data_IF_820962804041
#
_entry.id   IF_820962804041
#
_cell.length_a   1.000
_cell.length_b   1.000
_cell.length_c   1.000
_cell.angle_alpha   90.00
_cell.angle_beta   90.00
_cell.angle_gamma   90.00
#
_symmetry.space_group_name_H-M   'P 1'
#
loop_
_entity.id
_entity.type
_entity.pdbx_description
1 polymer ?
#
# COMPACT_ATOMS: atom_id res chain seq x y z
N UNK A 1 64.85 26.32 -17.29
CA UNK A 1 64.11 25.74 -17.12
C UNK A 1 63.05 25.50 -18.03
N UNK A 2 62.78 23.98 -17.84
CA UNK A 2 62.47 23.19 -19.09
C UNK A 2 60.86 23.75 -18.89
N UNK A 3 60.27 24.10 -20.35
CA UNK A 3 58.57 23.79 -20.56
C UNK A 3 58.40 22.84 -20.09
N UNK A 4 58.57 21.71 -19.61
CA UNK A 4 58.40 20.25 -19.65
C UNK A 4 57.01 19.69 -18.58
N UNK A 5 57.13 20.33 -17.26
CA UNK A 5 56.94 19.86 -16.38
C UNK A 5 55.47 20.43 -15.93
N UNK A 6 54.75 20.77 -16.97
CA UNK A 6 53.22 21.50 -16.54
C UNK A 6 52.13 20.48 -17.55
N UNK A 7 52.67 19.01 -17.74
CA UNK A 7 51.53 18.22 -17.52
C UNK A 7 51.22 17.48 -16.26
N UNK A 8 49.60 17.54 -16.20
CA UNK A 8 49.05 16.33 -15.33
C UNK A 8 48.74 16.96 -14.09
N UNK A 9 47.78 17.76 -13.82
CA UNK A 9 46.95 17.75 -12.27
C UNK A 9 45.43 18.00 -13.64
N UNK A 10 45.19 17.57 -14.11
CA UNK A 10 43.65 17.04 -14.80
C UNK A 10 42.74 16.57 -13.30
N UNK A 11 42.71 17.06 -12.39
CA UNK A 11 41.45 16.09 -10.98
C UNK A 11 40.78 16.21 -11.65
N UNK A 12 40.36 14.56 -11.86
CA UNK A 12 38.47 14.10 -12.38
C UNK A 12 37.87 14.65 -10.77
N UNK A 13 37.09 15.52 -10.66
CA UNK A 13 35.78 15.96 -9.93
C UNK A 13 35.14 14.84 -10.57
N UNK A 14 34.99 13.74 -9.98
CA UNK A 14 33.92 12.53 -9.94
C UNK A 14 32.78 13.60 -8.94
N UNK A 15 31.74 13.85 -10.10
CA UNK A 15 30.58 14.19 -9.41
C UNK A 15 29.71 13.46 -9.56
N UNK A 16 30.01 12.94 -7.81
CA UNK A 16 28.78 11.79 -7.52
C UNK A 16 27.50 12.11 -7.50
N UNK A 17 26.71 12.17 -8.40
CA UNK A 17 25.45 12.80 -8.54
C UNK A 17 24.63 11.90 -6.83
N UNK A 18 23.78 12.65 -6.82
CA UNK A 18 23.34 11.66 -5.57
C UNK A 18 22.75 10.73 -6.01
N UNK A 19 22.23 9.75 -6.02
CA UNK A 19 20.95 8.60 -6.75
C UNK A 19 19.93 9.72 -5.09
N UNK A 20 18.97 9.94 -5.72
CA UNK A 20 17.74 10.45 -5.37
C UNK A 20 17.09 9.31 -5.29
N UNK A 21 16.81 8.32 -4.40
CA UNK A 21 16.24 6.87 -3.98
C UNK A 21 14.65 7.57 -4.08
N UNK A 22 14.21 7.23 -5.01
CA UNK A 22 12.58 7.59 -4.93
C UNK A 22 12.14 6.85 -3.72
N UNK A 23 11.42 7.83 -2.53
CA UNK A 23 10.64 7.73 -1.70
C UNK A 23 9.42 6.81 -1.86
N UNK A 24 9.05 5.35 -1.42
CA UNK A 24 7.72 5.00 -1.82
C UNK A 24 6.49 6.10 -1.83
N UNK A 25 6.14 5.87 -2.75
CA UNK A 25 4.65 6.81 -3.12
C UNK A 25 3.55 5.62 -2.04
N UNK A 26 2.80 6.38 -1.20
CA UNK A 26 1.80 5.99 -0.47
C UNK A 26 0.24 5.34 -1.03
N UNK A 27 -0.19 4.23 -0.93
CA UNK A 27 -1.33 3.72 -1.47
C UNK A 27 -2.51 4.55 -1.04
N UNK A 28 -2.40 5.03 0.04
CA UNK A 28 -3.85 5.43 0.68
C UNK A 28 -3.52 5.80 1.79
N UNK A 29 -4.90 6.58 2.58
CA UNK A 29 -4.79 7.48 3.65
C UNK A 29 -5.32 6.63 4.52
N UNK A 30 -5.16 6.53 6.18
CA UNK A 30 -6.60 6.14 6.96
C UNK A 30 -7.79 7.28 7.40
N UNK A 31 -8.69 6.60 7.08
CA UNK A 31 -9.97 7.59 6.72
C UNK A 31 -11.08 7.73 8.48
N UNK A 32 -10.95 6.10 8.63
CA UNK A 32 -11.66 6.19 9.96
C UNK A 32 -10.66 5.04 10.98
N UNK A 33 -10.73 5.73 12.20
CA UNK A 33 -10.31 4.80 13.09
C UNK A 33 -11.25 4.83 14.96
N UNK A 34 -11.89 3.82 15.48
CA UNK A 34 -12.06 4.03 16.42
C UNK A 34 -11.86 2.61 17.15
N UNK A 35 -11.64 2.61 18.14
CA UNK A 35 -10.84 1.32 19.39
C UNK A 35 -9.54 0.79 18.81
N UNK A 36 -9.00 -0.16 18.85
CA UNK A 36 -7.39 -0.44 18.73
C UNK A 36 -7.16 -0.78 17.42
N UNK A 37 -6.53 -0.19 16.91
CA UNK A 37 -6.23 -0.72 14.99
C UNK A 37 -4.84 0.21 14.72
N UNK A 38 -4.10 -1.08 14.48
CA UNK A 38 -2.80 -1.18 13.61
C UNK A 38 -2.55 -1.02 12.52
N UNK A 39 -0.92 -0.20 12.07
CA UNK A 39 -0.37 -0.33 11.02
C UNK A 39 1.15 -1.40 11.58
N UNK A 40 1.19 -2.56 10.70
CA UNK A 40 2.25 -3.07 10.58
C UNK A 40 2.92 -3.08 9.38
N UNK A 41 4.13 -2.67 9.09
CA UNK A 41 5.23 -2.19 8.47
C UNK A 41 6.61 -2.33 8.41
N UNK A 42 6.85 -4.11 7.64
CA UNK A 42 7.98 -4.97 7.93
C UNK A 42 7.85 -5.49 9.63
N UNK A 43 8.87 -5.52 10.34
CA UNK A 43 8.65 -5.98 12.08
C UNK A 43 8.17 -4.58 12.90
N UNK A 44 7.50 -3.27 12.36
CA UNK A 44 7.18 -1.95 13.32
C UNK A 44 5.48 -1.65 13.09
N UNK A 45 5.24 -1.45 14.09
CA UNK A 45 3.61 -1.87 14.94
C UNK A 45 3.79 -0.52 15.54
N UNK A 46 2.36 0.42 14.29
CA UNK A 46 2.56 1.68 15.02
C UNK A 46 0.44 1.65 15.27
N UNK A 47 0.22 2.55 16.14
CA UNK A 47 -0.94 2.97 16.27
C UNK A 47 -1.46 3.76 15.15
N UNK A 48 -2.74 2.85 14.72
CA UNK A 48 -3.53 3.74 13.62
C UNK A 48 -3.75 5.18 13.90
N UNK A 49 -3.82 6.14 13.11
CA UNK A 49 -4.38 7.39 13.22
C UNK A 49 -4.75 7.99 12.02
N UNK A 50 -5.68 8.99 12.22
CA UNK A 50 -6.64 9.90 11.08
C UNK A 50 -5.39 10.58 10.41
N UNK A 51 -5.66 10.26 8.76
CA UNK A 51 -4.37 10.60 7.74
C UNK A 51 -3.26 10.03 7.84
N UNK A 52 -3.17 9.34 8.42
CA UNK A 52 -1.67 8.53 8.28
C UNK A 52 -1.95 7.66 7.29
N UNK A 53 -0.32 7.56 6.42
CA UNK A 53 -0.55 7.52 5.05
C UNK A 53 -0.33 5.65 5.43
N UNK A 54 -1.01 4.91 4.59
CA UNK A 54 -0.46 3.33 4.39
C UNK A 54 0.25 3.10 2.72
N UNK A 55 0.93 2.20 2.76
CA UNK A 55 1.93 2.27 1.44
C UNK A 55 1.58 0.23 1.05
N UNK A 56 2.24 0.05 0.07
CA UNK A 56 2.03 -1.25 -0.77
C UNK A 56 2.34 -2.03 0.71
N UNK A 57 2.42 -3.60 0.60
CA UNK A 57 2.88 -4.47 1.58
C UNK A 57 2.33 -4.21 3.49
N UNK A 58 1.93 -2.99 3.38
CA UNK A 58 1.63 -2.70 4.92
C UNK A 58 0.33 -4.16 5.32
N UNK A 59 0.44 -4.34 6.31
CA UNK A 59 -0.50 -4.51 7.22
C UNK A 59 -1.38 -4.01 8.02
N UNK A 60 -2.95 -4.17 8.27
CA UNK A 60 -3.84 -3.17 8.99
C UNK A 60 -4.45 -4.03 10.10
N UNK A 61 -4.27 -3.76 10.65
CA UNK A 61 -5.04 -4.82 12.00
C UNK A 61 -6.04 -4.09 13.00
N UNK A 62 -6.89 -4.85 13.33
CA UNK A 62 -7.83 -3.91 14.44
C UNK A 62 -7.83 -5.29 16.01
N UNK A 63 -7.80 -4.46 16.71
CA UNK A 63 -8.40 -5.17 18.07
C UNK A 63 -9.88 -5.63 18.04
N UNK A 64 -9.97 -6.07 19.21
CA UNK A 64 -11.63 -6.68 19.35
C UNK A 64 -12.72 -5.74 19.48
N UNK A 65 -12.35 -4.66 19.84
CA UNK A 65 -13.07 -3.47 19.72
C UNK A 65 -12.70 -2.34 18.62
N UNK A 66 -11.71 -2.72 17.95
CA UNK A 66 -11.24 -2.11 16.52
C UNK A 66 -12.18 -2.16 15.59
N UNK A 67 -12.17 -0.56 14.68
CA UNK A 67 -12.70 -0.18 13.41
C UNK A 67 -11.54 0.81 12.79
N UNK A 68 -11.37 0.04 11.30
CA UNK A 68 -10.59 1.24 10.76
C UNK A 68 -10.88 1.02 9.22
N UNK A 69 -11.20 2.41 8.73
CA UNK A 69 -11.61 2.49 6.84
C UNK A 69 -10.32 3.27 6.54
N UNK A 70 -10.05 2.55 5.31
CA UNK A 70 -8.73 3.50 4.56
C UNK A 70 -9.33 3.31 3.54
N UNK A 71 -8.83 4.75 2.70
CA UNK A 71 -9.02 5.36 1.40
C UNK A 71 -7.94 5.17 0.31
N UNK A 72 -7.84 4.38 -0.86
CA UNK A 72 -7.04 4.06 -1.50
C UNK A 72 -6.65 5.14 -2.43
N UNK A 73 -5.21 5.70 -3.18
CA UNK A 73 -5.19 6.75 -4.25
C UNK A 73 -6.43 6.83 -5.78
N UNK A 74 -6.83 5.29 -5.69
CA UNK A 74 -7.96 5.24 -6.79
C UNK A 74 -8.75 5.57 -6.26
N UNK A 75 -9.10 5.80 -5.29
CA UNK A 75 -10.65 6.11 -4.67
C UNK A 75 -11.19 4.83 -4.34
N UNK A 76 -10.77 3.67 -4.00
CA UNK A 76 -11.05 2.33 -3.23
C UNK A 76 -11.14 2.60 -2.05
N UNK A 77 -11.96 1.80 -1.15
CA UNK A 77 -12.30 1.90 -0.14
C UNK A 77 -12.03 0.94 0.54
N UNK A 78 -11.51 0.16 1.69
CA UNK A 78 -12.03 -0.86 2.24
C UNK A 78 -11.81 -0.51 4.26
N UNK A 79 -12.42 -1.14 4.24
CA UNK A 79 -12.97 -1.61 6.22
C UNK A 79 -12.33 -2.51 6.78
N UNK A 80 -11.97 -2.54 7.62
CA UNK A 80 -12.10 -3.41 8.87
C UNK A 80 -12.91 -3.58 9.81
N UNK A 81 -13.96 -4.92 10.40
CA UNK A 81 -14.18 -5.03 11.43
C UNK A 81 -13.81 -5.29 12.78
N UNK A 82 -14.17 -5.67 14.06
CA UNK A 82 -13.61 -5.71 14.88
C UNK A 82 -12.40 -7.10 14.72
N UNK A 83 -11.17 -7.35 15.09
CA UNK A 83 -10.06 -8.50 15.26
C UNK A 83 -10.21 -9.07 13.99
N UNK A 84 -9.80 -7.95 12.90
CA UNK A 84 -9.76 -8.37 11.44
C UNK A 84 -8.57 -7.80 11.21
N UNK A 85 -8.01 -8.45 9.89
CA UNK A 85 -6.22 -7.81 9.57
C UNK A 85 -6.31 -8.36 8.08
N UNK A 86 -5.74 -7.39 7.46
CA UNK A 86 -6.06 -6.58 6.00
C UNK A 86 -4.39 -6.88 5.55
N UNK A 87 -3.94 -7.20 4.57
CA UNK A 87 -2.57 -6.72 3.75
C UNK A 87 -2.72 -5.93 2.56
N UNK A 88 -2.15 -4.86 2.27
CA UNK A 88 -2.19 -4.41 1.16
C UNK A 88 -0.94 -4.99 0.29
N UNK A 89 -1.53 -5.72 -0.51
CA UNK A 89 -0.12 -6.86 -0.89
C UNK A 89 0.52 -6.30 -2.23
N UNK A 90 -0.35 -5.55 -2.62
CA UNK A 90 -0.21 -4.55 -4.17
C UNK A 90 -1.22 -3.54 -4.25
N UNK A 91 -0.73 -2.67 -4.78
CA UNK A 91 -1.26 -1.32 -5.36
C UNK A 91 -0.46 -0.79 -6.09
N UNK A 92 -0.83 -0.31 -7.32
CA UNK A 92 -0.29 0.47 -8.66
C UNK A 92 -1.02 1.44 -8.95
N UNK A 93 -1.49 2.69 -9.13
CA UNK A 93 -2.26 3.62 -9.66
C UNK A 93 -1.38 4.45 -10.33
N UNK A 94 -1.19 4.23 -12.00
CA UNK A 94 -0.60 5.05 -12.80
C UNK A 94 -1.43 5.05 -13.96
N UNK A 95 -2.09 4.95 -14.46
CA UNK A 95 -3.06 5.11 -15.29
C UNK A 95 -2.31 5.30 -16.37
N UNK A 96 -1.55 6.43 -16.98
CA UNK A 96 -1.16 7.01 -17.79
C UNK A 96 0.40 5.98 -18.27
N UNK A 97 0.52 5.06 -17.53
CA UNK A 97 1.73 4.65 -17.92
C UNK A 97 1.56 3.06 -18.03
N UNK A 98 0.07 2.81 -18.35
CA UNK A 98 -0.64 1.57 -18.34
C UNK A 98 -0.58 0.55 -16.76
N UNK A 99 0.01 1.19 -15.72
CA UNK A 99 0.61 0.28 -14.48
C UNK A 99 -0.98 0.64 -13.62
N UNK A 100 -1.81 -0.35 -13.29
CA UNK A 100 -2.76 -0.38 -12.87
C UNK A 100 -2.73 -2.01 -11.93
N UNK A 101 -3.09 -2.12 -10.65
CA UNK A 101 -3.27 -3.02 -9.84
C UNK A 101 -3.22 -2.95 -8.72
N UNK A 102 -4.19 -3.91 -7.75
CA UNK A 102 -4.65 -3.85 -6.74
C UNK A 102 -5.03 -5.31 -6.12
N UNK A 103 -4.26 -5.23 -4.56
CA UNK A 103 -4.76 -7.16 -4.46
C UNK A 103 -4.29 -6.72 -2.49
N UNK A 104 -5.78 -7.31 -1.79
CA UNK A 104 -5.74 -7.03 -1.22
C UNK A 104 -6.35 -8.23 -0.28
N UNK A 105 -5.55 -8.85 0.40
CA UNK A 105 -5.06 -10.16 1.04
C UNK A 105 -5.70 -9.79 2.81
N UNK A 106 -7.26 -10.47 2.73
CA UNK A 106 -8.08 -10.46 4.20
C UNK A 106 -7.38 -12.07 4.81
N UNK A 107 -6.53 -11.49 5.98
CA UNK A 107 -6.27 -12.80 6.54
C UNK A 107 -6.76 -13.25 7.63
N UNK A 108 -7.79 -12.67 7.99
CA UNK A 108 -8.39 -13.20 8.74
C UNK A 108 -9.90 -11.39 9.38
N UNK A 109 -11.15 -12.18 9.93
CA UNK A 109 -11.94 -11.01 10.50
C UNK A 109 -12.99 -10.56 8.91
N UNK A 110 -13.48 -10.08 9.38
CA UNK A 110 -14.82 -9.10 8.40
C UNK A 110 -14.10 -8.05 8.02
N UNK A 111 -14.35 -7.77 6.83
CA UNK A 111 -13.39 -6.46 5.48
C UNK A 111 -14.74 -6.34 4.64
N UNK A 112 -15.12 -5.12 4.30
CA UNK A 112 -15.78 -4.42 3.59
C UNK A 112 -14.64 -3.59 2.63
N UNK A 113 -15.08 -3.99 1.20
CA UNK A 113 -14.01 -3.06 0.21
C UNK A 113 -15.61 -2.71 -1.05
N UNK A 114 -14.96 -1.61 -0.77
CA UNK A 114 -16.07 -0.87 -2.07
C UNK A 114 -15.28 -0.46 -3.54
N UNK A 115 -15.25 -0.32 -4.81
CA UNK A 115 -14.46 -0.15 -5.56
C UNK A 115 -14.19 1.19 -6.03
N UNK A 116 -13.22 1.48 -6.72
CA UNK A 116 -12.54 2.74 -6.90
C UNK A 116 -12.19 2.42 -8.29
N UNK A 117 -11.49 3.71 -8.76
CA UNK A 117 -10.94 3.98 -9.99
C UNK A 117 -10.39 2.60 -10.61
N UNK A 118 -9.32 1.91 -10.32
CA UNK A 118 -9.05 0.54 -10.81
C UNK A 118 -9.50 -0.41 -11.34
N UNK A 119 -10.97 -0.54 -10.07
CA UNK A 119 -11.79 -1.69 -10.99
C UNK A 119 -12.76 -1.18 -11.99
N UNK A 120 -12.89 -0.01 -12.06
CA UNK A 120 -13.96 0.49 -13.24
C UNK A 120 -12.90 0.46 -14.48
N UNK A 121 -11.44 0.61 -14.59
CA UNK A 121 -10.31 0.60 -15.29
C UNK A 121 -10.44 -0.44 -16.01
N UNK A 122 -10.05 -1.72 -15.04
CA UNK A 122 -9.86 -2.76 -15.55
C UNK A 122 -9.90 -3.85 -13.91
N UNK A 123 -11.39 -4.49 -14.38
CA UNK A 123 -11.68 -5.53 -13.19
C UNK A 123 -11.13 -6.39 -12.98
N UNK A 124 -9.80 -6.63 -13.74
CA UNK A 124 -8.96 -8.20 -13.88
C UNK A 124 -7.81 -7.69 -13.11
N UNK A 125 -7.88 -6.31 -13.19
CA UNK A 125 -6.56 -5.67 -11.99
C UNK A 125 -6.78 -6.06 -10.52
N UNK A 126 -8.11 -6.25 -10.17
CA UNK A 126 -8.41 -6.06 -8.57
C UNK A 126 -8.57 -7.54 -7.98
N UNK A 127 -7.93 -7.80 -7.08
CA UNK A 127 -7.67 -9.13 -6.46
C UNK A 127 -7.99 -8.64 -5.21
N UNK A 128 -8.91 -9.50 -4.51
CA UNK A 128 -8.98 -10.03 -3.07
C UNK A 128 -8.95 -11.27 -2.51
N UNK A 129 -7.91 -11.57 -1.52
CA UNK A 129 -7.27 -12.55 -1.21
C UNK A 129 -7.56 -13.00 0.13
N UNK A 130 -8.01 -14.92 0.16
CA UNK A 130 -7.99 -14.89 1.48
C UNK A 130 -7.35 -15.99 1.29
N UNK A 131 -7.68 -16.81 2.69
CA UNK A 131 -6.67 -18.08 3.00
C UNK A 131 -6.79 -19.02 2.22
N UNK A 132 -7.69 -18.99 2.13
CA UNK A 132 -8.90 -20.75 1.35
C UNK A 132 -9.20 -20.29 -0.52
N UNK A 133 -8.67 -18.89 -1.17
CA UNK A 133 -9.70 -18.57 -2.15
C UNK A 133 -8.56 -16.90 -2.79
N UNK A 134 -9.29 -16.50 -3.82
CA UNK A 134 -8.74 -15.77 -4.61
C UNK A 134 -10.20 -15.19 -5.56
N UNK A 135 -10.69 -14.03 -4.64
CA UNK A 135 -12.06 -13.47 -4.93
C UNK A 135 -11.64 -12.18 -6.00
N UNK A 136 -12.26 -12.56 -7.92
CA UNK A 136 -12.25 -11.16 -8.38
C UNK A 136 -13.22 -10.81 -8.45
N UNK A 137 -13.29 -9.70 -8.35
CA UNK A 137 -14.28 -8.57 -7.79
C UNK A 137 -14.74 -8.01 -9.36
N UNK A 138 -16.50 -8.09 -9.27
CA UNK A 138 -17.16 -7.44 -10.10
C UNK A 138 -18.41 -6.96 -9.47
N UNK A 139 -17.97 -5.54 -9.53
CA UNK A 139 -19.42 -4.70 -8.47
C UNK A 139 -18.58 -3.56 -7.88
N UNK A 140 -19.23 -3.76 -7.31
CA UNK A 140 -19.27 -1.68 -6.67
C UNK A 140 -18.69 -2.38 -5.14
N UNK A 141 -19.41 -3.17 -4.35
CA UNK A 141 -19.50 -3.37 -3.39
C UNK A 141 -19.52 -4.80 -2.87
N UNK A 142 -18.22 -5.30 -1.97
CA UNK A 142 -18.11 -6.82 -1.56
C UNK A 142 -18.06 -6.59 0.31
N UNK A 143 -18.57 -7.59 1.00
CA UNK A 143 -18.10 -7.89 2.44
C UNK A 143 -17.39 -9.30 2.54
N UNK A 144 -16.66 -9.57 2.63
CA UNK A 144 -16.13 -10.42 3.43
C UNK A 144 -15.75 -10.86 4.91
N UNK A 145 -16.08 -12.19 5.11
CA UNK A 145 -15.41 -12.93 6.80
C UNK A 145 -14.56 -13.70 6.41
N UNK A 146 -13.39 -14.30 7.37
CA UNK A 146 -12.60 -15.15 6.92
C UNK A 146 -12.30 -15.68 8.87
N UNK A 147 -12.99 -16.85 9.00
CA UNK A 147 -12.71 -17.26 10.05
C UNK A 147 -11.79 -17.53 10.55
N UNK A 148 -10.92 -17.56 11.51
CA UNK A 148 -9.72 -18.12 12.07
C UNK A 148 -10.09 -19.57 12.51
N UNK A 149 -9.09 -20.32 11.66
CA UNK A 149 -8.45 -21.68 11.87
C UNK A 149 -7.99 -22.10 13.28
#
# INVERSE_FOLDING_TARGET
>A
MNLRQLVAAMALVSLSVPAFAEQPSPAGRVKVVSGAAFIIRGNEVMTAELGQPVFESDRVRTGSDGRLGITLKDDTRFSLGPGSEVQISRFAYAPAQGRIALALNVVRGMAAYVSGRIAKLSPDAVKLETPGAIVGVRGTTLALSVSPR
#
